data_IF_997885352462
#
_entry.id   IF_997885352462
#
_cell.length_a   1.000
_cell.length_b   1.000
_cell.length_c   1.000
_cell.angle_alpha   90.00
_cell.angle_beta   90.00
_cell.angle_gamma   90.00
#
_symmetry.space_group_name_H-M   'P 1'
#
loop_
_entity.id
_entity.type
_entity.pdbx_description
1 polymer ?
#
# COMPACT_ATOMS: atom_id res chain seq x y z
N UNK A 1 17.83 -51.62 4.33
CA UNK A 1 19.19 -50.56 3.86
C UNK A 1 18.14 -49.19 3.56
N UNK A 2 18.18 -48.00 4.15
CA UNK A 2 18.45 -47.20 4.23
C UNK A 2 18.38 -46.47 3.16
N UNK A 3 17.85 -45.52 2.63
CA UNK A 3 18.10 -43.85 2.86
C UNK A 3 18.03 -43.18 1.55
N UNK A 4 17.59 -42.47 1.30
CA UNK A 4 16.91 -40.91 2.06
C UNK A 4 15.81 -40.00 1.36
N UNK A 5 14.89 -39.27 1.99
CA UNK A 5 13.94 -38.22 1.08
C UNK A 5 14.73 -36.92 0.68
N UNK A 6 14.50 -36.39 -0.20
CA UNK A 6 15.10 -34.56 -0.19
C UNK A 6 14.86 -34.23 -1.27
N UNK A 7 13.94 -34.87 -1.65
CA UNK A 7 13.31 -33.99 -3.06
C UNK A 7 12.38 -32.27 -3.00
N UNK A 8 12.76 -31.60 -1.84
CA UNK A 8 12.31 -30.44 -2.27
C UNK A 8 10.69 -30.10 -2.14
N UNK A 9 10.12 -29.99 -1.89
CA UNK A 9 8.93 -29.38 -1.03
C UNK A 9 9.56 -28.17 -1.28
N UNK A 10 9.70 -27.16 -2.24
CA UNK A 10 9.52 -25.68 -2.70
C UNK A 10 8.06 -25.77 -1.89
N UNK A 11 8.11 -25.27 -0.77
CA UNK A 11 7.17 -24.84 -0.28
C UNK A 11 6.62 -23.66 -0.64
N UNK A 12 5.53 -23.32 -1.11
CA UNK A 12 5.31 -21.88 -1.36
C UNK A 12 5.65 -20.87 -0.70
N UNK A 13 6.56 -19.91 -0.79
CA UNK A 13 6.52 -18.98 -0.08
C UNK A 13 5.67 -17.74 -0.02
N UNK A 14 5.00 -17.48 1.64
CA UNK A 14 3.83 -16.76 1.16
C UNK A 14 4.17 -15.23 0.56
N UNK A 15 3.54 -15.53 -0.99
CA UNK A 15 4.22 -14.93 -1.68
C UNK A 15 2.67 -13.80 -1.86
N UNK A 16 2.91 -13.00 -1.03
CA UNK A 16 2.16 -11.32 -0.61
C UNK A 16 0.92 -12.10 -0.09
N UNK A 17 -0.14 -10.72 0.60
CA UNK A 17 -1.46 -11.05 0.63
C UNK A 17 -2.23 -11.84 -0.08
N UNK A 18 -2.61 -13.04 -0.04
CA UNK A 18 -3.01 -14.00 -0.87
C UNK A 18 -4.46 -13.74 -1.37
N UNK A 19 -5.19 -14.80 -2.15
CA UNK A 19 -6.55 -14.42 -3.11
C UNK A 19 -7.60 -13.79 -1.81
N UNK A 20 -7.38 -14.28 -0.83
CA UNK A 20 -8.94 -13.44 0.31
C UNK A 20 -8.56 -12.22 0.28
N UNK A 21 -7.28 -11.37 0.56
CA UNK A 21 -7.32 -9.87 0.32
C UNK A 21 -8.02 -9.40 -0.89
N UNK A 22 -8.24 -9.85 -2.33
CA UNK A 22 -8.93 -9.57 -3.05
C UNK A 22 -10.47 -9.62 -3.25
N UNK A 23 -10.73 -11.00 -2.41
CA UNK A 23 -12.18 -11.16 -2.12
C UNK A 23 -12.87 -10.36 -1.44
N UNK A 24 -12.06 -10.20 0.15
CA UNK A 24 -12.67 -8.95 1.31
C UNK A 24 -12.78 -7.11 0.29
N UNK A 25 -11.21 -7.00 -0.74
CA UNK A 25 -11.32 -5.88 -1.28
C UNK A 25 -12.91 -5.33 -2.53
N UNK A 26 -12.94 -7.19 -3.14
CA UNK A 26 -14.24 -7.28 -3.83
C UNK A 26 -15.24 -6.95 -2.97
N UNK A 27 -15.92 -7.29 -1.67
CA UNK A 27 -16.86 -7.26 -1.04
C UNK A 27 -16.88 -5.88 -0.61
N UNK A 28 -16.00 -5.14 -0.28
CA UNK A 28 -16.08 -3.38 0.16
C UNK A 28 -16.20 -2.92 -1.70
N UNK A 29 -16.03 -3.20 -2.24
CA UNK A 29 -16.61 -2.55 -3.74
C UNK A 29 -17.88 -2.79 -4.22
N UNK A 30 -18.74 -3.76 -3.47
CA UNK A 30 -20.23 -4.24 -3.64
C UNK A 30 -20.95 -2.85 -4.33
N UNK A 31 -22.05 -2.39 -4.97
CA UNK A 31 -22.76 -1.54 -4.98
C UNK A 31 -23.58 -0.84 -4.04
N UNK A 32 -24.33 -2.27 -3.34
CA UNK A 32 -25.17 -1.88 -2.33
C UNK A 32 -24.70 -1.46 -0.86
N UNK A 33 -23.30 -1.34 -0.97
CA UNK A 33 -22.36 -0.90 0.51
C UNK A 33 -21.20 -0.51 0.72
N UNK A 34 -21.36 0.36 -0.77
CA UNK A 34 -20.15 1.19 -1.14
C UNK A 34 -19.79 2.53 -0.24
N UNK A 35 -19.16 2.31 0.98
CA UNK A 35 -18.52 3.17 1.69
C UNK A 35 -17.00 3.53 1.97
N UNK A 36 -17.10 4.72 1.10
CA UNK A 36 -15.04 4.99 1.22
C UNK A 36 -14.48 4.81 2.42
N UNK A 37 -15.24 5.54 3.46
CA UNK A 37 -15.06 5.30 5.25
C UNK A 37 -14.23 3.82 5.18
N UNK A 38 -15.18 3.02 5.18
CA UNK A 38 -15.16 1.82 5.66
C UNK A 38 -13.96 0.59 4.72
N UNK A 39 -13.68 1.24 3.45
CA UNK A 39 -12.66 1.11 2.87
C UNK A 39 -11.46 1.36 3.32
N UNK A 40 -11.03 2.73 3.59
CA UNK A 40 -10.27 3.27 4.17
C UNK A 40 -9.79 2.67 5.11
N UNK A 41 -10.70 2.22 6.13
CA UNK A 41 -10.31 2.05 7.58
C UNK A 41 -10.02 0.39 7.30
N UNK A 42 -10.69 -0.55 6.23
CA UNK A 42 -10.41 -1.99 6.39
C UNK A 42 -8.33 -1.71 5.40
N UNK A 43 -8.41 -0.57 4.59
CA UNK A 43 -7.08 -0.56 3.98
C UNK A 43 -5.29 -0.32 5.31
N UNK A 44 -6.58 0.51 6.09
CA UNK A 44 -5.90 0.98 7.17
C UNK A 44 -5.07 -0.72 8.11
N UNK A 45 -6.35 -1.48 8.23
CA UNK A 45 -5.47 -2.59 8.74
C UNK A 45 -4.90 -3.18 7.67
N UNK A 46 -5.65 -3.81 7.06
CA UNK A 46 -4.65 -4.37 5.58
C UNK A 46 -2.98 -4.22 5.82
N UNK A 47 -2.69 -2.83 5.43
CA UNK A 47 -1.39 -2.33 5.59
C UNK A 47 -0.84 -2.10 6.68
N UNK A 48 -1.67 -2.52 7.87
CA UNK A 48 -1.00 -2.47 9.41
C UNK A 48 -0.53 -0.87 9.20
N UNK A 49 -1.26 0.50 8.72
CA UNK A 49 -0.72 1.76 9.05
C UNK A 49 -1.93 2.49 9.05
N UNK A 50 -1.06 3.87 8.69
CA UNK A 50 -2.46 5.02 8.65
C UNK A 50 -2.29 5.23 6.95
N UNK A 51 -3.73 5.71 6.69
CA UNK A 51 -4.23 5.79 5.86
C UNK A 51 -5.19 7.26 5.69
N UNK A 52 -5.19 8.14 4.88
CA UNK A 52 -6.01 9.30 4.44
C UNK A 52 -6.45 9.41 2.88
N UNK A 53 -7.72 9.56 3.00
CA UNK A 53 -8.57 9.67 1.26
C UNK A 53 -8.55 11.20 1.51
N UNK A 54 -7.81 12.39 0.68
CA UNK A 54 -8.43 13.70 0.78
C UNK A 54 -8.53 13.97 -0.70
N UNK A 55 -9.70 15.10 -0.74
CA UNK A 55 -9.51 15.83 -2.05
C UNK A 55 -8.66 16.49 -2.36
N UNK A 56 -8.95 17.29 -3.73
CA UNK A 56 -7.91 18.62 -4.55
C UNK A 56 -7.76 19.32 -3.67
N UNK A 57 -8.62 19.92 -2.24
CA UNK A 57 -8.41 21.11 -1.87
C UNK A 57 -7.72 20.42 -0.18
N UNK A 58 -7.54 19.47 0.17
CA UNK A 58 -6.92 18.33 0.72
C UNK A 58 -7.77 18.31 2.32
N UNK A 59 -9.32 18.78 1.71
CA UNK A 59 -10.06 18.10 2.74
C UNK A 59 -10.27 16.58 2.93
N UNK A 60 -9.76 15.92 4.07
CA UNK A 60 -10.13 14.45 4.46
C UNK A 60 -11.80 13.71 4.23
N UNK A 61 -11.63 13.35 3.31
CA UNK A 61 -12.64 12.66 3.25
C UNK A 61 -13.11 11.60 3.98
N UNK A 62 -11.96 10.87 4.34
CA UNK A 62 -11.50 9.32 4.49
C UNK A 62 -10.53 8.98 5.76
N UNK A 63 -10.31 8.54 6.76
CA UNK A 63 -9.57 7.99 7.45
C UNK A 63 -8.70 8.74 8.36
N UNK A 64 -7.38 8.44 9.21
CA UNK A 64 -6.39 9.68 9.30
C UNK A 64 -5.91 10.87 9.03
N UNK A 65 -5.73 12.11 9.22
CA UNK A 65 -4.63 12.82 9.34
C UNK A 65 -3.30 12.80 8.82
N UNK A 66 -2.78 13.12 7.66
CA UNK A 66 -1.66 12.94 7.63
C UNK A 66 -0.23 13.81 7.17
N UNK A 67 0.27 13.76 8.02
CA UNK A 67 1.59 15.00 7.43
C UNK A 67 1.94 14.42 6.40
N UNK A 68 1.84 15.55 5.08
CA UNK A 68 1.92 15.03 4.12
C UNK A 68 2.57 16.45 3.31
N UNK A 69 3.59 15.71 2.43
CA UNK A 69 4.47 16.73 1.95
C UNK A 69 3.24 17.64 0.74
N UNK A 70 3.39 18.66 0.94
CA UNK A 70 2.24 19.71 0.05
C UNK A 70 2.41 19.77 -1.43
N UNK A 71 3.90 19.97 -1.58
CA UNK A 71 4.67 19.43 -2.94
C UNK A 71 4.07 18.16 -3.43
N UNK A 72 4.43 17.37 -2.95
CA UNK A 72 3.77 15.87 -3.63
C UNK A 72 2.22 16.03 -3.96
N UNK A 73 1.65 16.32 -2.79
CA UNK A 73 0.15 16.42 -2.73
C UNK A 73 -0.29 17.52 -4.34
N UNK A 74 0.26 18.65 -3.90
CA UNK A 74 0.17 19.14 -5.63
C UNK A 74 0.14 19.01 -6.41
N UNK A 75 1.64 18.15 -6.83
CA UNK A 75 1.77 17.13 -8.28
C UNK A 75 0.82 16.10 -8.57
N UNK A 76 0.58 15.51 -7.64
CA UNK A 76 -0.02 14.32 -7.94
C UNK A 76 -1.28 15.10 -7.99
N UNK A 77 -2.28 16.08 -7.36
CA UNK A 77 -3.89 16.59 -7.76
C UNK A 77 -3.70 17.45 -8.95
N UNK A 78 -2.54 18.28 -9.69
CA UNK A 78 -2.24 18.97 -10.81
C UNK A 78 -1.80 18.07 -11.68
N UNK A 79 -1.89 16.39 -11.20
CA UNK A 79 -1.90 15.32 -12.69
C UNK A 79 -0.13 15.26 -13.00
N UNK A 80 0.25 15.72 -12.54
CA UNK A 80 1.77 16.10 -13.35
C UNK A 80 2.21 14.53 -12.63
N UNK A 81 2.38 14.12 -11.47
CA UNK A 81 2.13 11.90 -11.28
C UNK A 81 1.53 11.83 -10.98
N UNK A 82 1.36 10.43 -11.35
CA UNK A 82 0.27 9.40 -11.02
C UNK A 82 0.16 9.28 -9.24
N UNK A 83 1.44 8.86 -9.07
CA UNK A 83 1.83 8.72 -7.38
C UNK A 83 3.00 8.84 -6.97
N UNK A 84 3.56 8.97 -6.01
CA UNK A 84 4.84 9.06 -5.32
C UNK A 84 4.87 8.89 -3.75
N UNK A 85 6.11 7.85 -3.38
CA UNK A 85 6.77 7.12 -2.51
C UNK A 85 7.76 8.62 -1.86
N UNK A 86 7.44 8.72 -0.70
CA UNK A 86 8.14 9.18 0.20
C UNK A 86 8.63 9.14 1.86
N UNK A 87 10.03 8.88 2.28
CA UNK A 87 10.98 8.26 3.52
C UNK A 87 10.63 9.80 4.25
N UNK A 88 10.00 9.84 5.25
CA UNK A 88 10.49 10.85 6.58
C UNK A 88 10.97 9.77 7.58
N UNK A 89 11.72 10.53 8.49
CA UNK A 89 13.06 10.12 9.40
C UNK A 89 12.31 8.99 10.21
N UNK A 90 10.61 9.20 10.14
CA UNK A 90 9.72 8.11 11.33
C UNK A 90 9.01 7.24 10.40
N UNK A 91 8.76 7.62 9.30
CA UNK A 91 7.63 6.71 8.07
C UNK A 91 7.45 7.01 6.85
N UNK A 92 7.41 5.36 6.34
CA UNK A 92 7.18 5.85 4.97
C UNK A 92 5.94 5.82 4.56
N UNK A 93 5.73 6.64 3.39
CA UNK A 93 4.19 7.33 3.02
C UNK A 93 4.61 6.65 1.52
N UNK A 94 3.37 6.21 0.71
CA UNK A 94 2.90 6.42 -0.35
C UNK A 94 1.17 6.83 -0.56
N UNK A 95 1.56 7.72 -1.96
CA UNK A 95 0.46 8.87 -2.39
C UNK A 95 0.14 8.28 -3.52
N UNK A 96 -1.14 7.94 -4.05
CA UNK A 96 -1.53 7.44 -5.12
C UNK A 96 -2.87 8.54 -5.23
N UNK A 97 -2.69 9.23 -6.95
CA UNK A 97 -4.04 9.74 -7.85
C UNK A 97 -4.86 8.47 -7.94
N UNK A 98 -6.00 8.66 -6.65
CA UNK A 98 -7.47 8.08 -7.67
C UNK A 98 -8.75 9.20 -8.14
N UNK A 99 -8.85 8.50 -9.24
CA UNK A 99 -9.85 9.13 -9.89
C UNK A 99 -10.56 8.81 -10.03
N UNK A 100 -12.41 9.67 -9.64
CA UNK A 100 -13.79 9.61 -9.73
C UNK A 100 -13.57 10.05 -11.25
N UNK A 101 -14.71 10.00 -11.81
CA UNK A 101 -15.55 10.90 -13.09
C UNK A 101 -15.68 12.19 -12.32
N UNK A 102 -16.01 12.22 -11.40
CA UNK A 102 -16.28 13.81 -11.00
C UNK A 102 -15.16 14.14 -10.29
N UNK A 103 -14.47 13.68 -9.73
CA UNK A 103 -13.39 14.64 -8.84
C UNK A 103 -12.29 13.59 -8.32
N UNK A 104 -11.29 13.99 -8.26
CA UNK A 104 -9.80 13.85 -8.57
C UNK A 104 -9.72 13.76 -6.46
N UNK A 105 -9.39 12.51 -6.18
CA UNK A 105 -8.33 12.53 -4.98
C UNK A 105 -7.79 12.20 -4.59
N UNK A 106 -6.63 12.69 -3.47
CA UNK A 106 -5.17 11.30 -3.21
C UNK A 106 -5.57 10.64 -2.02
N UNK A 107 -5.07 9.21 -2.30
CA UNK A 107 -5.32 8.24 -1.31
C UNK A 107 -3.51 7.96 -1.21
N UNK A 108 -3.30 8.24 0.70
CA UNK A 108 -2.11 8.70 1.13
C UNK A 108 -1.80 7.56 2.44
N UNK A 109 -1.13 6.52 2.39
CA UNK A 109 -0.79 5.55 2.93
C UNK A 109 0.73 5.69 3.95
N UNK A 110 0.82 5.76 5.15
CA UNK A 110 1.99 5.28 5.82
C UNK A 110 2.09 4.67 6.92
N UNK A 111 3.35 4.22 6.72
CA UNK A 111 3.48 3.00 7.26
C UNK A 111 4.69 2.86 8.17
N UNK A 112 5.08 2.22 9.19
CA UNK A 112 6.54 2.07 10.26
C UNK A 112 7.18 1.51 9.16
N UNK A 113 7.00 0.41 8.42
CA UNK A 113 8.11 -0.69 7.72
C UNK A 113 7.83 0.13 6.49
N UNK A 114 9.39 -0.20 5.35
CA UNK A 114 9.19 0.36 4.15
C UNK A 114 8.10 -0.32 3.20
N UNK A 115 7.48 -0.19 2.26
CA UNK A 115 6.81 -0.70 1.10
C UNK A 115 7.40 -1.65 0.05
N UNK A 116 8.55 -1.28 -0.14
CA UNK A 116 9.08 -2.12 -1.08
C UNK A 116 9.93 -3.25 0.16
N UNK A 117 9.71 -4.11 0.21
CA UNK A 117 10.19 -5.48 0.65
C UNK A 117 11.18 -5.94 -0.95
N UNK A 118 12.15 -5.37 -0.89
CA UNK A 118 13.10 -5.77 -1.42
C UNK A 118 14.06 -6.76 -0.51
N UNK A 119 14.80 -7.93 0.04
CA UNK A 119 15.97 -8.37 0.69
C UNK A 119 17.11 -7.49 -0.20
N UNK A 120 17.80 -7.20 0.83
CA UNK A 120 19.03 -6.21 0.26
C UNK A 120 19.62 -7.88 -0.50
N UNK A 121 19.74 -7.90 -1.67
CA UNK A 121 20.61 -8.58 -2.52
C UNK A 121 22.12 -8.82 -1.86
N UNK A 122 21.85 -9.68 -0.59
CA UNK A 122 23.94 -9.75 -0.25
C UNK A 122 24.52 -10.40 -1.40
N UNK A 123 25.01 -9.73 -1.64
CA UNK A 123 26.33 -9.68 -2.61
C UNK A 123 27.24 -11.10 -1.98
N UNK A 124 27.21 -12.01 -2.03
CA UNK A 124 27.98 -13.34 -1.27
C UNK A 124 29.21 -12.32 -2.11
N UNK A 125 30.10 -11.86 -1.25
CA UNK A 125 31.73 -11.84 -1.45
C UNK A 125 32.48 -13.38 -1.55
N UNK A 126 32.54 -13.78 -2.54
CA UNK A 126 33.33 -15.10 -2.76
C UNK A 126 34.69 -14.86 -2.32
N UNK A 127 35.05 -16.21 -1.71
CA UNK A 127 35.92 -16.57 -0.88
C UNK A 127 37.33 -16.64 -1.84
N UNK A 128 38.20 -16.11 -1.21
CA UNK A 128 39.69 -16.13 -2.17
C UNK A 128 40.11 -16.99 -2.68
#
# INVERSE_FOLDING_TARGET
MTGREDGNREQPTPAGPGPAWAEELLEHLRPAGRDVRRVVDWLAGAVRGSVALQDTAGNLMAGTRLPLDEGLVTDITAGRIASAAWESRERHQRLVRVGHPSHTCVLAVSREAPFDRRPPTSSRTPPR
#
